data_IF_005939088055
#
_entry.id   IF_005939088055
#
_cell.length_a   1.000
_cell.length_b   1.000
_cell.length_c   1.000
_cell.angle_alpha   90.00
_cell.angle_beta   90.00
_cell.angle_gamma   90.00
#
_symmetry.space_group_name_H-M   'P 1'
#
loop_
_entity.id
_entity.type
_entity.pdbx_description
1 polymer ?
#
# COMPACT_ATOMS: atom_id res chain seq x y z
N UNK A 1 10.64 -16.78 19.83
CA UNK A 1 9.80 -16.14 19.02
C UNK A 1 10.26 -14.68 18.58
N UNK A 2 10.55 -15.00 17.26
CA UNK A 2 11.02 -13.58 16.79
C UNK A 2 10.18 -12.25 17.17
N UNK A 3 10.24 -11.43 18.22
CA UNK A 3 9.28 -10.44 18.69
C UNK A 3 9.79 -9.55 17.94
N UNK A 4 8.66 -9.04 17.12
CA UNK A 4 8.76 -7.52 16.44
C UNK A 4 8.75 -6.93 17.56
N UNK A 5 10.46 -6.29 17.02
CA UNK A 5 10.37 -5.15 18.83
C UNK A 5 9.87 -3.84 18.07
N UNK A 6 9.14 -3.77 19.22
CA UNK A 6 8.62 -2.42 18.68
C UNK A 6 9.05 -1.27 17.72
N UNK A 7 10.25 -1.59 17.52
CA UNK A 7 10.85 -0.34 16.80
C UNK A 7 11.32 -0.92 15.10
N UNK A 8 10.95 -2.31 14.83
CA UNK A 8 10.90 -2.27 13.44
C UNK A 8 9.54 -2.04 13.10
N UNK A 9 8.55 -1.84 13.07
CA UNK A 9 7.30 -1.57 12.60
C UNK A 9 7.25 -0.06 12.39
N UNK A 10 6.12 0.33 10.97
CA UNK A 10 5.67 1.89 11.06
C UNK A 10 4.55 1.73 11.79
N UNK A 11 5.11 2.35 13.69
CA UNK A 11 4.13 2.32 14.72
C UNK A 11 2.91 2.73 14.74
N UNK A 12 2.84 3.13 13.86
CA UNK A 12 1.85 4.98 13.93
C UNK A 12 0.56 3.83 12.97
N UNK A 13 0.24 3.41 12.76
CA UNK A 13 -0.96 2.55 11.90
C UNK A 13 -0.80 1.81 13.86
N UNK A 14 -0.18 1.28 14.31
CA UNK A 14 -0.46 0.49 15.53
C UNK A 14 -0.60 1.55 16.85
N UNK A 15 -0.02 2.63 16.84
CA UNK A 15 0.39 3.38 17.98
C UNK A 15 -1.55 4.06 18.16
N UNK A 16 -2.00 4.41 17.54
CA UNK A 16 -4.02 4.39 17.43
C UNK A 16 -4.59 3.49 17.98
N UNK A 17 -4.43 1.81 18.02
CA UNK A 17 -5.49 0.87 18.48
C UNK A 17 -5.04 0.42 19.41
N UNK A 18 -6.01 -0.47 19.70
CA UNK A 18 -6.25 -0.91 20.95
C UNK A 18 -5.15 -1.79 21.68
N UNK A 19 -4.86 -2.05 22.49
CA UNK A 19 -4.08 -3.31 23.16
C UNK A 19 -4.21 -4.47 22.62
N UNK A 20 -5.08 -4.80 22.32
CA UNK A 20 -5.87 -6.31 21.80
C UNK A 20 -5.84 -6.40 20.02
N UNK A 21 -5.62 -5.32 19.12
CA UNK A 21 -5.72 -4.88 17.91
C UNK A 21 -4.25 -5.15 17.45
N UNK A 22 -3.30 -4.22 17.96
CA UNK A 22 -1.93 -4.02 17.90
C UNK A 22 -1.45 -5.85 18.39
N UNK A 23 -1.92 -6.20 19.44
CA UNK A 23 -1.35 -7.96 19.78
C UNK A 23 -1.57 -8.72 18.22
N UNK A 24 -2.92 -8.62 18.07
CA UNK A 24 -3.03 -9.55 16.83
C UNK A 24 -2.05 -9.19 15.34
N UNK A 25 -2.22 -7.50 15.13
CA UNK A 25 -0.97 -7.23 14.37
C UNK A 25 0.28 -7.47 14.57
N UNK A 26 0.95 -7.55 15.50
CA UNK A 26 2.12 -8.36 15.63
C UNK A 26 2.46 -8.99 15.80
N UNK A 27 1.20 -10.53 15.69
CA UNK A 27 1.48 -11.95 15.89
C UNK A 27 1.61 -12.10 14.47
N UNK A 28 0.16 -11.83 13.58
CA UNK A 28 0.69 -11.84 12.40
C UNK A 28 1.91 -11.25 11.35
N UNK A 29 2.29 -10.47 12.12
CA UNK A 29 3.63 -10.09 11.50
C UNK A 29 4.90 -11.28 11.93
N UNK A 30 4.54 -11.41 13.16
CA UNK A 30 5.78 -12.64 13.71
C UNK A 30 5.43 -13.84 12.69
N UNK A 31 4.57 -14.36 12.59
CA UNK A 31 4.17 -15.55 11.53
C UNK A 31 4.31 -15.25 10.16
N UNK A 32 4.38 -14.13 9.62
CA UNK A 32 4.67 -13.66 7.66
C UNK A 32 6.35 -13.41 8.13
N UNK A 33 7.02 -12.94 8.98
CA UNK A 33 8.29 -12.85 9.44
C UNK A 33 9.35 -14.25 9.03
N UNK A 34 8.66 -15.46 9.80
CA UNK A 34 8.97 -16.93 9.73
C UNK A 34 8.53 -17.46 8.66
N UNK A 35 7.58 -17.37 8.09
CA UNK A 35 7.27 -18.09 6.53
C UNK A 35 7.89 -17.17 5.22
N UNK A 36 8.65 -16.12 5.70
CA UNK A 36 9.30 -15.49 4.56
C UNK A 36 10.56 -16.08 5.21
N UNK A 37 11.48 -16.46 6.03
CA UNK A 37 12.20 -17.32 6.13
C UNK A 37 12.79 -18.39 5.84
N UNK A 38 11.32 -18.91 6.60
CA UNK A 38 11.14 -20.39 5.76
C UNK A 38 10.80 -21.08 4.35
N UNK A 39 10.69 -19.47 3.61
CA UNK A 39 10.18 -19.15 2.11
C UNK A 39 11.67 -18.73 1.48
N UNK A 40 12.94 -18.18 2.07
CA UNK A 40 14.13 -17.69 1.68
C UNK A 40 15.12 -19.04 1.91
N UNK A 41 14.94 -19.69 2.85
CA UNK A 41 15.66 -20.98 2.78
C UNK A 41 15.67 -22.18 1.43
N UNK A 42 14.27 -21.87 0.87
CA UNK A 42 13.62 -23.40 -0.27
C UNK A 42 13.49 -22.55 -1.24
N UNK A 43 13.51 -21.04 -1.68
CA UNK A 43 13.03 -20.62 -3.01
C UNK A 43 13.83 -19.10 -3.15
N UNK A 44 14.16 -19.08 -4.37
CA UNK A 44 15.54 -17.78 -4.68
C UNK A 44 13.95 -16.82 -4.88
N UNK A 45 13.52 -16.46 -3.68
CA UNK A 45 12.68 -14.80 -3.73
C UNK A 45 13.33 -13.70 -4.72
N UNK A 46 12.65 -12.85 -4.87
CA UNK A 46 13.41 -11.57 -5.51
C UNK A 46 13.88 -10.94 -3.81
N UNK A 47 14.52 -9.81 -4.52
CA UNK A 47 15.42 -9.51 -3.50
C UNK A 47 15.27 -7.72 -3.19
N UNK A 48 15.36 -7.15 -2.08
CA UNK A 48 14.77 -5.72 -2.12
C UNK A 48 15.45 -4.57 -3.23
N UNK A 49 14.60 -4.09 -3.80
CA UNK A 49 15.08 -3.32 -5.12
C UNK A 49 14.26 -1.80 -4.61
N UNK A 50 14.41 -1.55 -3.45
CA UNK A 50 13.78 0.17 -2.72
C UNK A 50 15.29 0.96 -2.76
N UNK A 51 14.87 2.27 -3.50
CA UNK A 51 16.40 3.13 -3.06
C UNK A 51 15.57 4.08 -1.93
N UNK A 52 16.59 4.71 -1.60
CA UNK A 52 16.32 5.49 -0.06
C UNK A 52 15.82 7.20 -1.23
N UNK A 53 14.56 7.58 -1.04
CA UNK A 53 14.48 8.61 -1.39
C UNK A 53 13.59 9.70 -0.58
N UNK A 54 14.37 9.66 0.45
CA UNK A 54 14.35 10.80 1.48
C UNK A 54 13.97 12.23 1.33
N UNK A 55 15.54 12.47 0.24
CA UNK A 55 15.55 14.14 0.03
C UNK A 55 14.63 14.46 -1.01
N UNK A 56 13.79 13.73 -1.72
CA UNK A 56 12.97 14.07 -2.79
C UNK A 56 11.72 15.04 -2.08
N UNK A 57 10.89 15.49 -2.84
CA UNK A 57 9.51 15.82 -2.65
C UNK A 57 8.91 14.53 -3.15
N UNK A 58 7.37 14.71 -2.29
CA UNK A 58 6.31 13.06 -2.31
C UNK A 58 6.37 13.11 -4.16
N UNK A 59 6.14 13.96 -5.01
CA UNK A 59 5.77 13.79 -6.08
C UNK A 59 7.29 13.20 -7.06
N UNK A 60 8.35 13.83 -6.92
CA UNK A 60 9.70 13.78 -7.48
C UNK A 60 10.34 12.21 -6.82
N UNK A 61 9.75 12.26 -5.61
CA UNK A 61 10.09 10.68 -5.38
C UNK A 61 9.04 9.58 -6.15
N UNK A 62 8.17 10.02 -6.41
CA UNK A 62 7.29 8.79 -7.09
C UNK A 62 7.71 8.62 -8.30
N UNK A 63 7.99 10.06 -9.44
CA UNK A 63 8.74 10.15 -10.54
C UNK A 63 9.81 9.37 -10.88
N UNK A 64 10.77 9.73 -10.00
CA UNK A 64 11.76 9.37 -9.44
C UNK A 64 11.88 7.36 -9.78
N UNK A 65 11.06 7.11 -8.64
CA UNK A 65 10.93 5.58 -8.51
C UNK A 65 10.28 4.66 -9.93
N UNK A 66 9.32 5.36 -10.01
CA UNK A 66 8.64 5.18 -11.59
C UNK A 66 9.42 5.36 -12.77
N UNK A 67 10.57 6.36 -12.79
CA UNK A 67 11.61 5.59 -14.09
C UNK A 67 12.49 4.96 -13.67
N UNK A 68 12.96 4.29 -12.62
CA UNK A 68 14.01 3.40 -12.34
C UNK A 68 13.12 2.09 -12.74
N UNK A 69 12.28 2.02 -12.00
CA UNK A 69 11.44 0.37 -12.45
C UNK A 69 10.71 0.69 -13.63
N UNK A 70 11.11 1.58 -14.75
CA UNK A 70 10.44 1.58 -15.99
C UNK A 70 9.17 1.37 -16.30
N UNK A 71 8.46 2.19 -15.24
CA UNK A 71 6.80 2.12 -15.10
C UNK A 71 6.57 2.93 -16.20
N UNK A 72 6.74 3.92 -16.70
CA UNK A 72 6.93 5.11 -17.27
C UNK A 72 5.61 5.85 -16.63
N UNK A 73 4.64 6.45 -17.60
CA UNK A 73 3.02 7.40 -16.96
C UNK A 73 2.09 7.00 -17.12
N UNK A 74 2.14 5.50 -17.47
CA UNK A 74 0.91 4.96 -17.67
C UNK A 74 0.38 4.02 -16.07
N UNK A 75 -1.08 3.46 -15.98
CA UNK A 75 -1.24 2.41 -14.90
C UNK A 75 -0.51 1.77 -14.78
N UNK A 76 -0.70 1.53 -12.99
CA UNK A 76 0.32 0.33 -12.95
C UNK A 76 -0.94 -0.94 -13.26
N UNK A 77 -0.55 -2.40 -13.72
CA UNK A 77 -1.26 -3.25 -13.58
C UNK A 77 -1.86 -3.69 -13.01
N UNK A 78 -0.64 -4.41 -11.94
CA UNK A 78 -1.35 -4.91 -10.46
C UNK A 78 -0.11 -4.31 -9.51
N UNK A 79 -0.80 -3.53 -8.12
CA UNK A 79 0.40 -3.04 -7.44
C UNK A 79 1.10 -4.19 -6.46
N UNK A 80 0.34 -5.12 -6.11
CA UNK A 80 0.75 -6.21 -5.27
C UNK A 80 2.23 -7.09 -6.03
N UNK A 81 1.62 -7.62 -7.02
CA UNK A 81 2.24 -7.94 -8.02
C UNK A 81 3.70 -7.34 -8.60
N UNK A 82 3.79 -5.75 -8.83
CA UNK A 82 4.63 -4.96 -8.65
C UNK A 82 5.56 -5.03 -7.21
N UNK A 83 4.88 -4.88 -6.30
CA UNK A 83 5.63 -4.74 -4.77
C UNK A 83 6.21 -6.08 -5.12
N UNK A 84 5.84 -7.41 -5.18
CA UNK A 84 6.61 -8.35 -4.78
C UNK A 84 7.76 -8.65 -5.79
N UNK A 85 7.80 -8.14 -7.32
CA UNK A 85 8.31 -7.85 -8.17
C UNK A 85 10.08 -7.41 -7.76
N UNK A 86 9.62 -6.58 -6.50
CA UNK A 86 10.75 -5.18 -6.36
C UNK A 86 11.12 -5.99 -4.40
N UNK A 87 10.91 -7.09 -4.52
CA UNK A 87 11.62 -7.74 -3.15
C UNK A 87 10.41 -7.68 -1.75
N UNK A 88 9.42 -6.86 -2.36
CA UNK A 88 8.59 -6.72 -0.99
C UNK A 88 7.96 -7.77 -0.54
N UNK A 89 7.17 -8.43 0.42
CA UNK A 89 6.28 -9.51 1.00
C UNK A 89 5.44 -8.45 1.66
N UNK A 90 4.41 -9.03 0.88
CA UNK A 90 2.62 -8.35 0.90
C UNK A 90 1.96 -9.49 1.85
N UNK A 91 1.67 -9.26 2.76
CA UNK A 91 0.63 -10.51 3.71
C UNK A 91 -0.84 -9.14 3.65
N UNK A 92 -2.10 -9.86 3.77
CA UNK A 92 -3.12 -9.86 4.30
C UNK A 92 -2.86 -10.00 5.68
N UNK A 93 -4.21 -8.48 6.30
CA UNK A 93 -4.31 -8.53 8.05
C UNK A 93 -5.36 -9.39 7.92
N UNK A 94 -5.73 -9.90 8.98
CA UNK A 94 -6.83 -10.76 9.74
C UNK A 94 -7.80 -10.26 9.95
N UNK A 95 -9.42 -10.44 9.94
CA UNK A 95 -10.41 -9.61 10.13
C UNK A 95 -10.70 -9.37 11.34
N UNK A 96 -9.95 -10.06 12.55
CA UNK A 96 -9.47 -8.87 13.93
C UNK A 96 -8.74 -7.64 13.82
N UNK A 97 -8.28 -7.74 12.62
CA UNK A 97 -7.42 -6.48 12.89
C UNK A 97 -8.08 -5.30 11.39
N UNK A 98 -9.32 -5.36 11.23
CA UNK A 98 -10.02 -5.13 10.52
C UNK A 98 -10.07 -3.42 10.66
N UNK A 99 -9.48 -2.72 12.07
CA UNK A 99 -9.71 -1.65 12.57
C UNK A 99 -8.25 -0.53 11.19
N UNK A 100 -7.23 -1.61 11.45
CA UNK A 100 -5.89 -1.29 10.91
C UNK A 100 -6.27 -0.90 9.14
N UNK A 101 -5.49 -0.07 8.78
CA UNK A 101 -5.71 -0.02 7.73
C UNK A 101 -4.81 -0.52 6.24
N UNK A 102 -3.18 -0.47 6.76
CA UNK A 102 -2.27 -0.98 6.44
C UNK A 102 -1.50 -0.86 7.15
N UNK A 103 -0.25 -1.12 7.26
CA UNK A 103 1.42 -0.88 8.03
C UNK A 103 2.38 -1.65 7.22
N UNK A 104 3.63 -1.07 7.35
CA UNK A 104 5.01 -2.13 6.54
C UNK A 104 5.97 -1.89 7.80
N UNK A 105 6.89 -2.87 7.64
CA UNK A 105 7.85 -2.93 7.95
C UNK A 105 9.20 -3.42 7.70
N UNK A 106 10.36 -3.27 8.40
CA UNK A 106 11.54 -4.25 7.45
C UNK A 106 12.19 -5.01 8.45
N UNK A 107 12.34 -6.13 8.23
CA UNK A 107 13.02 -7.28 9.12
C UNK A 107 14.00 -8.01 8.04
N UNK A 108 14.97 -8.03 8.49
CA UNK A 108 16.36 -8.48 7.86
C UNK A 108 16.85 -8.18 6.81
N UNK A 109 16.09 -6.96 6.33
CA UNK A 109 16.55 -6.31 4.98
C UNK A 109 16.06 -6.65 4.37
N UNK A 110 14.45 -7.77 4.22
CA UNK A 110 13.16 -7.43 3.66
C UNK A 110 11.98 -6.31 4.21
N UNK A 111 11.37 -5.90 3.11
CA UNK A 111 10.65 -5.30 3.34
C UNK A 111 9.08 -5.80 3.34
N UNK A 112 8.45 -5.41 4.11
CA UNK A 112 7.03 -6.04 3.99
C UNK A 112 6.50 -4.95 4.24
N UNK A 113 4.88 -5.56 3.83
CA UNK A 113 3.68 -4.72 3.86
C UNK A 113 2.39 -5.72 4.10
N UNK A 114 1.87 -4.74 5.02
CA UNK A 114 0.38 -6.10 5.64
C UNK A 114 -0.65 -5.22 5.05
N UNK A 115 -1.39 -5.32 4.10
CA UNK A 115 -2.89 -4.63 3.49
C UNK A 115 -3.90 -5.28 4.34
N UNK A 116 -5.21 -4.62 4.59
CA UNK A 116 -6.21 -4.83 5.24
C UNK A 116 -7.11 -4.65 3.58
N UNK A 117 -7.74 -6.30 3.55
CA UNK A 117 -8.65 -6.56 2.54
C UNK A 117 -9.64 -6.59 2.55
N UNK A 118 -10.32 -5.98 3.76
CA UNK A 118 -11.89 -5.47 4.09
C UNK A 118 -12.68 -4.57 3.56
N UNK A 119 -11.64 -3.68 3.17
CA UNK A 119 -11.96 -2.48 2.26
C UNK A 119 -12.09 -2.29 0.96
N UNK A 120 -12.48 -1.67 -0.19
CA UNK A 120 -12.55 -1.70 -1.45
C UNK A 120 -11.24 -1.89 -2.08
N UNK A 121 -11.28 -2.76 -3.41
CA UNK A 121 -9.67 -3.21 -3.74
C UNK A 121 -9.16 -1.84 -4.25
N UNK A 122 -9.73 -0.84 -4.31
CA UNK A 122 -8.60 0.64 -5.39
C UNK A 122 -8.65 0.92 -3.60
N UNK A 123 -9.28 1.11 -2.48
CA UNK A 123 -8.27 1.75 -1.42
C UNK A 123 -7.22 0.50 -0.84
N UNK A 124 -7.04 -0.81 -0.76
CA UNK A 124 -6.03 -1.82 -1.00
C UNK A 124 -4.93 -1.25 -1.82
N UNK A 125 -5.22 -0.98 -2.70
CA UNK A 125 -3.75 -0.98 -3.85
C UNK A 125 -3.28 0.83 -3.40
N UNK A 126 -4.50 1.62 -3.15
CA UNK A 126 -3.84 2.96 -2.57
C UNK A 126 -3.18 3.06 -1.31
N UNK A 127 -3.57 2.18 -0.38
CA UNK A 127 -2.49 1.95 0.81
C UNK A 127 -1.52 1.03 0.35
N UNK A 128 -1.19 -0.36 -0.27
CA UNK A 128 -0.05 -0.21 -1.07
C UNK A 128 1.00 0.58 -1.54
N UNK A 129 0.49 1.78 -2.16
CA UNK A 129 1.40 2.59 -2.32
C UNK A 129 1.87 3.61 -1.48
N UNK A 130 0.75 3.74 -0.52
CA UNK A 130 1.48 4.64 0.62
C UNK A 130 2.43 4.17 1.70
N UNK A 131 2.21 2.51 1.97
CA UNK A 131 2.88 2.14 2.72
C UNK A 131 4.49 1.99 2.12
N UNK A 132 4.72 1.67 0.30
CA UNK A 132 5.82 2.05 -0.40
C UNK A 132 6.10 3.36 0.00
N UNK A 133 5.48 4.79 0.10
CA UNK A 133 5.68 5.56 0.19
C UNK A 133 6.95 5.68 1.61
N UNK A 134 6.13 5.14 2.84
CA UNK A 134 6.98 4.87 3.93
C UNK A 134 8.20 4.12 3.21
N UNK A 135 8.01 3.02 2.78
CA UNK A 135 9.28 1.90 2.77
C UNK A 135 10.29 2.96 2.07
N UNK A 136 10.35 3.70 1.27
CA UNK A 136 11.18 4.37 0.31
C UNK A 136 11.38 5.94 0.67
N UNK A 137 10.84 6.27 1.44
CA UNK A 137 11.50 7.86 2.31
C UNK A 137 11.70 8.00 3.47
N UNK A 138 11.00 7.50 4.09
CA UNK A 138 10.72 7.57 5.82
C UNK A 138 11.84 6.13 6.33
N UNK A 139 12.60 5.61 5.67
CA UNK A 139 13.00 4.28 6.15
C UNK A 139 14.28 4.86 7.46
N UNK A 140 15.18 5.93 7.18
CA UNK A 140 15.58 6.50 8.06
C UNK A 140 14.81 7.08 9.81
N UNK A 141 13.92 7.45 9.52
CA UNK A 141 13.10 7.98 10.74
C UNK A 141 12.10 6.54 11.35
N UNK A 142 11.84 5.81 10.49
CA UNK A 142 11.56 4.01 11.07
C UNK A 142 12.93 3.85 11.86
N UNK A 143 13.69 3.69 11.65
CA UNK A 143 15.02 3.25 12.13
C UNK A 143 15.41 3.83 13.50
N UNK A 144 15.49 5.29 13.63
CA UNK A 144 15.83 6.22 14.41
C UNK A 144 15.10 7.39 14.90
N UNK A 145 13.96 6.93 15.83
CA UNK A 145 12.90 7.16 16.85
C UNK A 145 13.89 8.97 16.99
N UNK A 146 13.15 9.97 16.77
CA UNK A 146 13.55 11.59 17.24
C UNK A 146 12.43 11.89 17.99
N UNK A 147 12.60 12.00 19.41
CA UNK A 147 11.93 12.56 20.35
C UNK A 147 10.27 13.64 19.98
N UNK A 148 10.79 14.07 18.60
CA UNK A 148 9.72 14.97 18.13
C UNK A 148 8.48 14.80 17.58
N UNK A 149 7.28 14.85 18.76
CA UNK A 149 6.30 15.13 18.69
C UNK A 149 5.10 14.91 17.53
N UNK A 150 4.13 14.97 17.83
CA UNK A 150 2.75 14.35 16.85
C UNK A 150 3.06 15.42 15.56
N UNK A 151 3.31 16.53 15.72
CA UNK A 151 3.09 17.32 14.52
C UNK A 151 3.79 16.52 13.19
N UNK A 152 4.97 16.04 12.99
CA UNK A 152 5.86 15.53 12.43
C UNK A 152 5.58 14.36 11.94
N UNK A 153 4.62 13.76 12.43
CA UNK A 153 3.76 12.78 12.48
C UNK A 153 2.45 12.87 11.50
N UNK A 154 2.04 13.82 11.32
CA UNK A 154 0.87 14.27 10.39
C UNK A 154 1.05 15.02 8.69
N UNK A 155 2.71 15.30 8.78
CA UNK A 155 3.10 15.78 7.86
C UNK A 155 3.99 14.67 7.02
N UNK A 156 4.36 13.25 7.82
CA UNK A 156 5.26 12.38 7.61
C UNK A 156 3.68 11.28 6.25
N UNK A 157 2.51 11.30 7.21
CA UNK A 157 0.83 10.58 6.43
C UNK A 157 1.00 11.58 5.20
N UNK A 158 0.81 12.88 5.34
CA UNK A 158 0.56 13.59 4.24
C UNK A 158 1.09 13.37 2.81
N UNK A 159 2.57 13.03 3.29
CA UNK A 159 4.06 13.05 2.01
C UNK A 159 3.37 11.71 1.73
N UNK A 160 3.27 10.67 2.45
CA UNK A 160 2.64 9.39 2.19
C UNK A 160 1.70 9.36 1.32
N UNK A 161 0.98 9.78 1.61
CA UNK A 161 -0.04 9.93 0.75
C UNK A 161 -0.21 10.76 -0.44
N UNK A 162 0.62 12.51 -0.69
CA UNK A 162 0.91 12.33 -1.85
C UNK A 162 1.73 11.70 -2.87
N UNK A 163 2.65 10.98 -2.04
CA UNK A 163 3.58 10.04 -2.58
C UNK A 163 2.52 8.91 -3.41
N UNK A 164 1.74 8.50 -2.82
CA UNK A 164 0.89 7.37 -3.13
C UNK A 164 -0.41 7.59 -4.53
N UNK A 165 -0.52 9.01 -4.43
CA UNK A 165 -1.36 9.64 -5.11
C UNK A 165 -0.15 10.21 -6.25
N UNK A 166 0.67 10.76 -6.54
CA UNK A 166 1.65 10.96 -7.56
C UNK A 166 2.06 9.33 -8.23
N UNK A 167 2.45 8.60 -7.39
CA UNK A 167 2.63 7.24 -7.89
C UNK A 167 2.09 6.47 -8.68
N UNK A 168 0.31 6.09 -8.26
CA UNK A 168 -0.51 5.75 -8.92
C UNK A 168 -1.07 6.55 -9.91
N UNK A 169 -0.63 8.36 -9.89
CA UNK A 169 -1.55 8.64 -10.76
C UNK A 169 -0.30 9.60 -11.13
N UNK A 170 0.29 9.96 -12.10
CA UNK A 170 1.26 11.06 -12.35
C UNK A 170 0.38 11.82 -13.00
N UNK A 171 1.48 13.37 -12.53
CA UNK A 171 0.99 14.64 -12.76
C UNK A 171 0.71 15.04 -14.23
N UNK A 172 1.51 14.96 -15.19
CA UNK A 172 1.87 15.12 -16.35
C UNK A 172 0.32 14.36 -17.08
N UNK A 173 0.39 12.84 -16.81
CA UNK A 173 -0.69 12.11 -17.56
C UNK A 173 -1.73 12.27 -17.04
N UNK A 174 -2.23 12.72 -15.87
CA UNK A 174 -3.39 13.14 -14.96
C UNK A 174 -4.16 13.68 -15.78
N UNK A 175 -3.34 15.24 -16.07
CA UNK A 175 -3.55 16.38 -16.66
C UNK A 175 -4.06 16.27 -18.12
N UNK A 176 -3.15 15.42 -18.94
CA UNK A 176 -3.42 15.09 -20.04
C UNK A 176 -4.94 14.44 -20.09
N UNK A 177 -5.36 13.58 -19.34
CA UNK A 177 -6.55 12.84 -19.56
C UNK A 177 -8.04 13.61 -18.51
N UNK A 178 -7.50 14.62 -18.25
CA UNK A 178 -8.67 15.42 -17.33
C UNK A 178 -10.15 15.55 -18.47
N UNK A 179 -11.04 15.28 -17.73
CA UNK A 179 -12.47 14.96 -18.41
C UNK A 179 -12.89 16.65 -18.84
N UNK A 180 -13.81 16.92 -20.00
CA UNK A 180 -13.95 17.99 -20.33
C UNK A 180 -14.48 18.68 -19.58
N UNK A 181 -15.38 17.85 -18.58
CA UNK A 181 -16.41 18.51 -17.43
C UNK A 181 -16.22 17.82 -16.28
N UNK A 182 -16.09 18.31 -15.17
CA UNK A 182 -15.62 17.33 -13.56
C UNK A 182 -16.88 17.31 -13.05
N UNK A 183 -17.74 15.83 -13.65
CA UNK A 183 -18.83 15.31 -13.22
C UNK A 183 -18.46 14.08 -12.68
N UNK A 184 -19.23 13.48 -11.48
CA UNK A 184 -19.03 11.83 -11.39
C UNK A 184 -19.36 10.75 -12.23
N UNK A 185 -20.31 10.62 -13.56
CA UNK A 185 -20.06 10.36 -14.81
C UNK A 185 -18.84 10.14 -15.01
N UNK A 186 -18.32 11.27 -15.39
CA UNK A 186 -17.35 11.08 -16.27
C UNK A 186 -15.57 10.47 -15.48
N UNK A 187 -15.62 11.17 -13.85
CA UNK A 187 -14.74 10.34 -13.24
C UNK A 187 -14.93 8.95 -12.98
N UNK A 188 -16.35 8.85 -12.71
CA UNK A 188 -16.46 6.69 -12.84
C UNK A 188 -15.57 6.40 -14.39
N UNK A 189 -15.43 6.87 -14.91
CA UNK A 189 -14.58 6.35 -16.18
C UNK A 189 -13.18 6.65 -16.34
N UNK A 190 -12.73 7.58 -15.54
CA UNK A 190 -11.42 7.80 -15.79
C UNK A 190 -10.64 6.97 -14.38
N UNK A 191 -11.33 7.23 -13.26
CA UNK A 191 -11.00 6.01 -12.05
C UNK A 191 -10.29 5.04 -12.40
N UNK A 192 -10.78 3.65 -13.60
CA UNK A 192 -11.13 2.53 -13.91
C UNK A 192 -9.87 2.53 -14.70
N UNK A 193 -9.66 3.34 -15.47
CA UNK A 193 -8.06 3.25 -16.15
C UNK A 193 -6.84 3.84 -15.00
N UNK A 194 -6.86 4.25 -14.25
CA UNK A 194 -6.37 4.28 -13.24
C UNK A 194 -6.15 3.25 -12.10
N UNK A 195 -7.11 3.01 -11.90
CA UNK A 195 -7.63 1.62 -10.63
C UNK A 195 -7.43 2.13 -9.41
N UNK A 196 -7.53 3.46 -9.19
CA UNK A 196 -8.02 4.26 -8.26
C UNK A 196 -9.64 4.35 -7.63
N UNK A 197 -9.68 5.03 -6.20
CA UNK A 197 -11.29 4.97 -6.11
C UNK A 197 -11.42 6.25 -6.74
N UNK A 198 -12.72 6.84 -6.87
CA UNK A 198 -13.30 7.90 -7.45
C UNK A 198 -13.26 9.02 -6.57
N UNK A 199 -12.85 9.00 -4.69
CA UNK A 199 -12.56 10.04 -4.14
C UNK A 199 -10.63 10.59 -4.66
N UNK A 200 -10.38 9.38 -4.64
CA UNK A 200 -8.39 10.00 -4.46
C UNK A 200 -8.85 10.22 -5.71
N UNK A 201 -9.25 9.89 -6.72
CA UNK A 201 -9.38 11.00 -8.52
C UNK A 201 -9.49 12.06 -8.25
N UNK A 202 -10.47 12.45 -7.66
CA UNK A 202 -11.28 14.09 -7.28
C UNK A 202 -10.19 14.68 -6.56
N UNK A 203 -9.65 14.08 -5.40
CA UNK A 203 -8.79 14.48 -4.13
C UNK A 203 -7.66 15.30 -5.67
N UNK A 204 -6.84 14.00 -6.31
CA UNK A 204 -5.65 14.19 -7.34
C UNK A 204 -5.75 15.23 -7.69
N UNK A 205 -7.06 15.45 -8.95
CA UNK A 205 -7.26 16.70 -9.43
C UNK A 205 -7.59 17.99 -8.61
N UNK A 206 -8.07 18.14 -7.78
CA UNK A 206 -7.65 19.62 -6.78
C UNK A 206 -6.73 19.75 -6.50
N UNK A 207 -5.89 18.95 -5.40
CA UNK A 207 -4.04 18.86 -5.64
C UNK A 207 -3.06 19.37 -6.43
N UNK A 208 -4.03 19.19 -7.87
CA UNK A 208 -2.93 19.60 -8.88
C UNK A 208 -3.75 20.71 -9.96
N UNK A 209 -4.72 21.38 -8.94
CA UNK A 209 -5.07 22.79 -9.09
C UNK A 209 -6.28 22.78 -10.77
N UNK A 210 -6.92 21.51 -11.14
CA UNK A 210 -7.55 20.80 -12.16
C UNK A 210 -8.69 21.56 -11.75
N UNK A 211 -9.47 21.67 -10.81
CA UNK A 211 -10.47 22.02 -10.06
C UNK A 211 -10.69 23.19 -9.29
N UNK A 212 -11.57 23.80 -8.69
CA UNK A 212 -11.75 25.05 -7.88
C UNK A 212 -12.26 24.22 -7.10
N UNK A 213 -11.56 24.97 -5.30
CA UNK A 213 -12.52 24.35 -4.35
C UNK A 213 -13.71 23.85 -4.48
N UNK A 214 -14.85 24.96 -4.92
CA UNK A 214 -16.48 24.73 -4.87
C UNK A 214 -16.68 23.79 -6.22
N UNK A 215 -16.07 23.51 -6.81
CA UNK A 215 -16.18 22.11 -8.12
C UNK A 215 -16.05 20.94 -7.06
N UNK A 216 -14.94 20.99 -6.47
CA UNK A 216 -14.07 19.71 -5.76
C UNK A 216 -15.01 19.12 -4.46
N UNK A 217 -15.82 20.22 -3.68
CA UNK A 217 -16.98 20.21 -2.63
C UNK A 217 -18.45 19.75 -3.25
N UNK A 218 -18.55 20.19 -4.42
CA UNK A 218 -20.17 19.66 -5.07
C UNK A 218 -19.68 18.21 -5.44
N UNK A 219 -18.62 17.90 -6.21
CA UNK A 219 -18.24 16.49 -6.06
C UNK A 219 -17.91 15.51 -4.79
N UNK A 220 -17.57 16.00 -4.17
CA UNK A 220 -17.68 15.61 -3.05
C UNK A 220 -18.86 15.63 -2.43
N UNK A 221 -19.99 16.14 -1.97
CA UNK A 221 -21.18 15.89 -1.69
C UNK A 221 -21.94 15.12 -2.89
N UNK A 222 -21.84 14.98 -4.29
CA UNK A 222 -22.27 14.33 -4.83
C UNK A 222 -22.37 12.88 -4.97
N UNK A 223 -20.83 12.32 -4.77
CA UNK A 223 -20.33 11.30 -4.31
C UNK A 223 -21.04 10.86 -2.76
N UNK A 224 -21.24 11.38 -1.75
CA UNK A 224 -21.54 11.14 -0.70
C UNK A 224 -22.99 10.86 -0.92
N UNK A 225 -24.42 11.62 -1.39
CA UNK A 225 -25.05 11.68 -2.37
C UNK A 225 -25.73 9.91 -2.44
N UNK A 226 -24.24 9.87 -3.10
CA UNK A 226 -24.60 8.39 -4.16
C UNK A 226 -24.22 7.41 -3.40
N UNK A 227 -23.57 7.39 -1.95
CA UNK A 227 -22.66 6.07 -1.41
C UNK A 227 -21.46 5.90 -1.82
N UNK A 228 -20.78 7.01 -2.64
CA UNK A 228 -20.08 6.25 -3.43
C UNK A 228 -18.32 6.23 -2.18
N UNK A 229 -18.93 6.99 -0.63
CA UNK A 229 -17.25 6.81 -0.11
C UNK A 229 -17.72 5.75 0.57
N UNK A 230 -18.90 4.43 0.73
CA UNK A 230 -18.78 3.47 1.43
C UNK A 230 -18.77 2.11 0.61
N UNK A 231 -19.02 2.22 -0.62
CA UNK A 231 -19.20 1.62 -1.92
C UNK A 231 -19.16 2.12 -3.11
N UNK A 232 -17.63 1.35 -3.47
CA UNK A 232 -16.88 2.24 -4.48
C UNK A 232 -17.52 2.13 -5.76
N UNK A 233 -18.30 3.01 -6.70
CA UNK A 233 -19.02 2.81 -8.28
C UNK A 233 -18.03 1.88 -8.91
N UNK A 234 -18.56 0.97 -9.67
CA UNK A 234 -17.50 -0.37 -10.52
C UNK A 234 -16.23 -0.52 -10.38
N UNK A 235 -16.17 -1.40 -9.21
CA UNK A 235 -15.38 -1.56 -8.30
C UNK A 235 -14.62 -2.54 -9.11
N UNK A 236 -12.97 -2.24 -9.32
CA UNK A 236 -12.03 -3.53 -10.08
C UNK A 236 -11.84 -4.58 -9.05
N UNK A 237 -11.20 -5.62 -9.46
CA UNK A 237 -10.98 -6.80 -9.14
C UNK A 237 -10.34 -6.50 -8.29
N UNK A 238 -10.40 -7.43 -7.39
CA UNK A 238 -9.20 -7.57 -6.09
C UNK A 238 -7.61 -8.14 -6.61
N UNK A 239 -6.80 -7.13 -6.13
CA UNK A 239 -5.42 -7.64 -6.47
C UNK A 239 -4.69 -8.82 -5.22
N UNK A 240 -4.08 -9.75 -5.27
CA UNK A 240 -3.80 -10.61 -4.39
C UNK A 240 -2.57 -10.95 -4.99
N UNK A 241 -1.75 -11.52 -3.76
CA UNK A 241 -0.30 -12.22 -4.16
C UNK A 241 0.09 -13.26 -4.85
N UNK A 242 0.87 -13.01 -6.22
CA UNK A 242 1.40 -13.88 -7.25
C UNK A 242 2.48 -15.05 -6.66
N UNK A 243 3.34 -14.32 -5.22
CA UNK A 243 4.27 -14.42 -5.01
C UNK A 243 4.13 -16.02 -4.25
N UNK A 244 3.14 -16.00 -3.34
CA UNK A 244 2.41 -16.76 -2.38
C UNK A 244 1.80 -17.72 -3.06
N UNK A 245 1.08 -17.47 -4.07
CA UNK A 245 0.12 -18.38 -5.05
C UNK A 245 0.99 -19.13 -5.73
N UNK A 246 2.32 -18.77 -6.45
CA UNK A 246 3.35 -19.76 -6.95
C UNK A 246 3.83 -20.70 -5.86
N UNK A 247 4.49 -20.08 -4.60
CA UNK A 247 4.47 -20.70 -3.78
C UNK A 247 4.01 -21.98 -3.43
N UNK A 248 2.63 -21.44 -2.73
CA UNK A 248 1.89 -22.67 -2.84
C UNK A 248 1.77 -24.07 -3.72
N UNK A 249 1.66 -23.26 -5.30
CA UNK A 249 1.17 -24.38 -5.88
C UNK A 249 2.84 -25.02 -5.91
N UNK A 250 3.73 -24.98 -6.36
CA UNK A 250 4.83 -25.90 -6.39
C UNK A 250 4.85 -26.95 -5.09
N UNK A 251 4.54 -26.40 -3.59
CA UNK A 251 4.59 -27.16 -2.83
C UNK A 251 3.82 -28.20 -2.96
N UNK A 252 2.60 -27.63 -3.17
CA UNK A 252 1.36 -28.55 -3.62
C UNK A 252 2.00 -29.93 -4.64
N UNK A 253 2.49 -29.56 -5.63
CA UNK A 253 3.42 -30.62 -6.81
C UNK A 253 4.63 -31.74 -5.71
N UNK A 254 5.25 -31.15 -4.82
CA UNK A 254 5.46 -31.97 -3.91
C UNK A 254 5.03 -31.90 -2.70
N UNK A 255 3.53 -32.56 -2.36
CA UNK A 255 2.73 -32.63 -1.98
C UNK A 255 3.74 -32.36 -0.40
N UNK A 256 3.73 -31.09 -0.23
CA UNK A 256 3.85 -30.43 0.93
C UNK A 256 2.82 -29.83 1.37
N UNK A 257 1.95 -30.03 2.39
CA UNK A 257 0.74 -29.79 2.55
C UNK A 257 0.78 -28.42 3.79
N UNK A 258 -0.60 -27.73 4.02
CA UNK A 258 -0.28 -26.75 4.79
C UNK A 258 0.21 -27.28 6.13
N UNK A 259 -0.62 -28.20 6.56
CA UNK A 259 -0.40 -29.29 7.71
C UNK A 259 1.29 -29.14 7.86
N UNK A 260 1.82 -29.77 7.52
CA UNK A 260 3.68 -29.51 7.29
C UNK A 260 4.41 -28.44 7.29
N UNK A 261 3.80 -27.24 6.48
CA UNK A 261 3.78 -26.06 6.96
C UNK A 261 4.11 -25.56 8.09
N UNK A 262 2.56 -25.71 8.72
CA UNK A 262 2.82 -25.30 10.06
C UNK A 262 3.04 -26.06 10.80
N UNK A 263 3.44 -26.86 11.13
CA UNK A 263 4.45 -27.99 11.63
C UNK A 263 6.10 -26.91 11.53
N UNK A 264 6.66 -26.99 10.57
CA UNK A 264 7.80 -27.03 10.33
C UNK A 264 7.75 -25.15 10.83
N UNK A 265 6.91 -24.20 10.53
CA UNK A 265 7.06 -22.80 11.17
C UNK A 265 6.63 -22.63 12.81
N UNK A 266 6.35 -24.78 13.49
CA UNK A 266 5.37 -24.75 14.92
C UNK A 266 4.60 -23.34 14.93
N UNK A 267 3.45 -23.79 14.62
CA UNK A 267 2.18 -23.04 14.81
C UNK A 267 1.05 -23.57 14.28
#
# INVERSE_FOLDING_TARGET
MPVISEHAASFRALSKMSAGTRACALGAGAIAFRLNEWMDARFKLPQADLPDLSDLSPEDAALTLRMQWGLGYGPIRNMIHLLESKGVRVFSLTEESRDVDAFCSWYEGTPFVFLNTMKSAERSRFDAAHELGHLVRDTYSMLHRDETGERRHDEIEQQANAFAAAFLMPKDAVIARKPAAFTVPQLIRIKRYWGVSLVALARRYSDLGQVSEWIYRNLCVSMSRNGYRSTEPEPMARETSQLLSKVMAHLQDQKIGRSQIARDLCV
#
